data_IF_633876738902
#
_entry.id   IF_633876738902
#
_cell.length_a   1.000
_cell.length_b   1.000
_cell.length_c   1.000
_cell.angle_alpha   90.00
_cell.angle_beta   90.00
_cell.angle_gamma   90.00
#
_symmetry.space_group_name_H-M   'P 1'
#
loop_
_entity.id
_entity.type
_entity.pdbx_description
1 polymer ?
#
# COMPACT_ATOMS: atom_id res chain seq x y z
N UNK A 1 -8.59 3.53 -16.73
CA UNK A 1 -8.80 5.01 -16.70
C UNK A 1 -7.78 5.37 -17.00
N UNK A 2 -6.72 5.29 -15.89
CA UNK A 2 -5.10 5.43 -16.11
C UNK A 2 -4.15 4.75 -17.81
N UNK A 3 -4.26 3.64 -18.18
CA UNK A 3 -4.23 3.61 -19.41
C UNK A 3 -4.87 4.26 -20.26
N UNK A 4 -5.83 4.31 -20.45
CA UNK A 4 -7.20 5.29 -21.32
C UNK A 4 -6.27 6.67 -22.04
N UNK A 5 -6.13 7.17 -20.04
CA UNK A 5 -5.38 9.02 -20.46
C UNK A 5 -4.03 8.57 -21.45
N UNK A 6 -2.98 7.68 -20.95
CA UNK A 6 -1.84 7.59 -20.87
C UNK A 6 -1.80 7.57 -23.08
N UNK A 7 -2.83 6.65 -23.08
CA UNK A 7 -3.57 6.32 -24.72
C UNK A 7 -3.67 7.95 -25.52
N UNK A 8 -4.17 8.63 -25.18
CA UNK A 8 -4.93 10.05 -25.14
C UNK A 8 -3.57 10.87 -25.36
N UNK A 9 -3.12 10.65 -23.88
CA UNK A 9 -1.86 11.52 -24.09
C UNK A 9 -0.65 11.65 -25.38
N UNK A 10 -0.13 12.55 -25.53
CA UNK A 10 0.85 13.24 -26.75
C UNK A 10 2.58 13.14 -26.26
N UNK A 11 2.55 13.33 -24.58
CA UNK A 11 3.80 13.75 -24.06
C UNK A 11 4.41 12.36 -24.21
N UNK A 12 6.32 12.55 -24.63
CA UNK A 12 7.29 11.23 -24.18
C UNK A 12 7.52 10.80 -22.62
N UNK A 13 7.02 12.09 -21.43
CA UNK A 13 6.92 11.66 -20.60
C UNK A 13 5.82 11.86 -20.01
N UNK A 14 5.64 10.66 -18.86
CA UNK A 14 4.07 10.98 -18.09
C UNK A 14 4.06 10.67 -17.07
N UNK A 15 3.70 11.53 -16.60
CA UNK A 15 3.21 12.17 -14.80
C UNK A 15 2.01 11.61 -14.28
N UNK A 16 1.65 10.41 -13.91
CA UNK A 16 0.60 10.35 -13.39
C UNK A 16 0.42 11.31 -11.95
N UNK A 17 -0.74 11.42 -11.39
CA UNK A 17 -0.89 12.26 -10.30
C UNK A 17 -2.62 12.16 -9.76
N UNK A 18 -2.78 11.71 -8.65
CA UNK A 18 -3.53 11.45 -8.11
C UNK A 18 -4.82 12.81 -8.27
N UNK A 19 -5.67 13.00 -8.12
CA UNK A 19 -6.86 13.98 -8.40
C UNK A 19 -6.87 14.88 -6.95
N UNK A 20 -6.32 14.26 -5.87
CA UNK A 20 -6.58 14.53 -4.54
C UNK A 20 -5.28 15.01 -4.21
N UNK A 21 -3.81 15.25 -4.83
CA UNK A 21 -2.98 14.95 -4.64
C UNK A 21 -2.54 16.64 -4.60
N UNK A 22 -1.92 17.15 -3.97
CA UNK A 22 -0.58 18.68 -4.65
C UNK A 22 0.59 18.09 -4.66
N UNK A 23 0.51 18.76 -5.84
CA UNK A 23 2.32 18.68 -6.19
C UNK A 23 3.18 19.42 -6.02
N UNK A 24 4.67 19.50 -5.75
CA UNK A 24 5.35 20.63 -5.84
C UNK A 24 5.91 21.07 -6.86
N UNK A 25 6.27 22.81 -6.81
CA UNK A 25 6.28 23.29 -7.89
C UNK A 25 7.61 23.30 -8.32
N UNK A 26 8.79 22.28 -7.88
CA UNK A 26 10.61 21.76 -8.48
C UNK A 26 9.79 20.88 -8.90
N UNK A 27 8.81 19.78 -8.86
CA UNK A 27 8.53 18.34 -9.34
C UNK A 27 8.82 17.98 -10.74
N UNK A 28 8.33 19.11 -11.89
CA UNK A 28 8.46 18.85 -13.21
C UNK A 28 9.75 18.78 -13.58
N UNK A 29 11.00 19.54 -13.11
CA UNK A 29 11.85 19.86 -13.77
C UNK A 29 12.96 19.02 -13.01
N UNK A 30 12.70 18.43 -11.98
CA UNK A 30 13.41 17.30 -11.37
C UNK A 30 13.48 16.06 -11.87
N UNK A 31 11.89 15.69 -12.68
CA UNK A 31 10.93 14.19 -13.30
C UNK A 31 12.31 14.61 -14.62
N UNK A 32 12.04 15.63 -15.48
CA UNK A 32 12.35 15.54 -16.56
C UNK A 32 13.98 15.94 -16.52
N UNK A 33 14.72 16.11 -15.72
CA UNK A 33 16.29 16.15 -15.49
C UNK A 33 16.75 14.56 -14.87
N UNK A 34 15.95 14.17 -13.98
CA UNK A 34 16.27 12.54 -13.98
C UNK A 34 16.30 11.37 -14.71
N UNK A 35 15.07 11.53 -15.99
CA UNK A 35 14.31 11.05 -16.61
C UNK A 35 15.55 10.82 -18.43
N UNK A 36 16.41 11.91 -18.16
CA UNK A 36 17.36 11.92 -19.33
C UNK A 36 18.55 10.94 -18.88
N UNK A 37 18.57 10.01 -17.92
CA UNK A 37 19.68 8.82 -17.80
C UNK A 37 18.33 7.96 -18.26
N UNK A 38 19.01 7.22 -19.19
CA UNK A 38 17.96 6.05 -20.39
C UNK A 38 17.86 4.78 -19.64
N UNK A 39 19.12 4.70 -18.45
CA UNK A 39 18.94 4.10 -17.29
C UNK A 39 17.49 3.82 -16.23
N UNK A 40 17.09 5.29 -16.27
CA UNK A 40 16.21 5.48 -15.19
C UNK A 40 14.59 5.14 -15.48
N UNK A 41 14.13 4.31 -15.30
CA UNK A 41 12.84 3.99 -15.78
C UNK A 41 11.34 4.74 -15.54
N UNK A 42 11.54 4.79 -14.43
CA UNK A 42 10.71 5.39 -13.46
C UNK A 42 11.20 6.71 -12.50
N UNK A 43 10.48 7.97 -11.93
CA UNK A 43 10.89 8.49 -10.72
C UNK A 43 10.16 9.16 -10.00
N UNK A 44 9.98 9.25 -8.85
CA UNK A 44 8.45 9.97 -7.85
C UNK A 44 8.75 10.22 -6.51
N UNK A 45 7.72 10.74 -5.77
CA UNK A 45 7.72 10.62 -4.22
C UNK A 45 7.14 9.62 -3.62
N UNK A 46 6.57 10.55 -2.40
CA UNK A 46 6.10 9.59 -1.30
C UNK A 46 4.80 10.56 -0.98
N UNK A 47 3.31 10.04 -0.70
CA UNK A 47 2.50 10.58 0.13
C UNK A 47 2.57 11.33 1.30
N UNK A 48 2.38 12.47 1.37
CA UNK A 48 2.90 13.39 2.59
C UNK A 48 1.83 13.66 3.10
N UNK A 49 1.26 14.18 4.47
CA UNK A 49 0.34 14.28 5.46
C UNK A 49 -0.13 16.09 4.76
N UNK A 50 -1.19 15.98 5.13
CA UNK A 50 -1.68 17.27 5.33
C UNK A 50 -0.68 18.44 6.27
N UNK A 51 -1.01 19.61 5.94
CA UNK A 51 -1.39 20.53 7.43
C UNK A 51 -1.23 20.71 8.15
N UNK A 52 -2.52 20.12 8.51
CA UNK A 52 -2.75 19.74 9.87
C UNK A 52 -3.33 18.62 10.10
N UNK A 53 -2.91 17.63 10.52
CA UNK A 53 -2.56 15.83 9.71
C UNK A 53 -3.57 15.55 11.50
N UNK A 54 -4.85 14.80 11.21
CA UNK A 54 -5.19 14.19 12.54
C UNK A 54 -4.05 13.29 13.33
N UNK A 55 -4.73 12.74 14.16
CA UNK A 55 -3.47 11.92 15.03
C UNK A 55 -4.00 10.21 14.26
N UNK A 56 -4.84 9.81 13.44
CA UNK A 56 -5.07 9.10 12.63
C UNK A 56 -3.93 9.04 11.47
N UNK A 57 -3.69 9.93 10.96
CA UNK A 57 -3.16 10.57 9.16
C UNK A 57 -1.70 10.57 9.63
N UNK A 58 -1.30 11.17 11.03
CA UNK A 58 0.34 10.77 11.58
C UNK A 58 0.54 9.60 12.08
N UNK A 59 -0.31 8.87 12.66
CA UNK A 59 0.21 6.93 12.95
C UNK A 59 0.63 6.00 11.48
N UNK A 60 -0.41 6.54 10.12
CA UNK A 60 -0.49 6.14 9.35
C UNK A 60 0.63 6.66 8.09
N UNK A 61 0.93 7.87 8.17
CA UNK A 61 1.99 8.90 7.47
C UNK A 61 3.09 8.42 8.35
N UNK A 62 4.13 7.56 8.43
CA UNK A 62 5.78 7.33 9.22
C UNK A 62 6.40 8.06 7.92
N UNK A 63 6.53 8.55 6.85
CA UNK A 63 7.89 8.90 5.85
C UNK A 63 7.49 10.46 6.47
N UNK A 64 8.92 11.15 5.69
CA UNK A 64 9.21 12.73 5.98
C UNK A 64 10.25 12.76 4.39
N UNK A 65 10.05 13.02 3.96
CA UNK A 65 10.32 13.91 2.58
C UNK A 65 12.25 13.94 2.79
N UNK A 66 12.29 14.29 4.39
CA UNK A 66 14.32 14.31 4.65
C UNK A 66 14.70 12.78 4.00
N UNK A 67 14.22 11.53 3.56
CA UNK A 67 14.66 10.67 3.31
C UNK A 67 15.77 10.68 2.05
N UNK A 68 16.65 11.94 1.69
CA UNK A 68 17.70 11.87 0.22
C UNK A 68 16.65 11.45 -1.04
N UNK A 69 17.89 11.78 -1.84
CA UNK A 69 17.37 11.17 -2.85
C UNK A 69 17.71 9.51 -3.28
N UNK A 70 17.48 9.00 -3.73
CA UNK A 70 17.67 7.27 -4.23
C UNK A 70 16.86 6.54 -4.76
N UNK A 71 17.60 5.28 -5.20
CA UNK A 71 16.74 4.28 -5.29
C UNK A 71 15.44 3.83 -4.75
N UNK A 72 14.22 3.40 -5.09
CA UNK A 72 12.81 3.26 -4.22
C UNK A 72 13.29 1.75 -5.44
N UNK A 73 12.08 0.93 -4.09
CA UNK A 73 11.87 -0.68 -4.58
C UNK A 73 10.17 -0.34 -5.22
N UNK A 74 9.24 0.70 -4.89
CA UNK A 74 8.33 1.05 -4.72
C UNK A 74 8.12 2.45 -4.98
N UNK A 75 7.33 3.18 -6.22
CA UNK A 75 6.37 4.51 -6.08
C UNK A 75 4.93 4.03 -5.76
N UNK A 76 3.97 5.53 -5.33
CA UNK A 76 3.02 5.25 -5.10
C UNK A 76 2.38 5.60 -6.72
N UNK A 77 1.66 5.41 -6.96
CA UNK A 77 0.51 5.76 -8.62
C UNK A 77 0.39 7.20 -8.49
N UNK A 78 -0.05 8.09 -7.16
CA UNK A 78 -0.36 9.67 -7.50
C UNK A 78 0.45 10.18 -7.42
N UNK A 79 2.12 9.74 -7.33
CA UNK A 79 3.33 10.34 -7.74
C UNK A 79 4.11 9.61 -8.15
N UNK A 80 3.79 9.30 -9.67
CA UNK A 80 5.17 8.26 -10.43
C UNK A 80 4.90 8.80 -12.08
N UNK A 81 6.38 9.23 -12.14
CA UNK A 81 7.07 9.27 -13.73
C UNK A 81 7.46 8.63 -14.21
N UNK A 82 7.17 8.33 -15.42
CA UNK A 82 8.17 7.34 -16.08
C UNK A 82 8.08 7.97 -18.02
N UNK A 83 8.99 7.10 -18.75
CA UNK A 83 8.86 7.30 -20.31
C UNK A 83 7.82 6.83 -20.81
N UNK A 84 7.63 7.32 -22.04
CA UNK A 84 6.44 6.24 -22.51
C UNK A 84 6.54 4.80 -22.78
N UNK A 85 8.05 5.10 -23.72
CA UNK A 85 9.14 3.63 -24.02
C UNK A 85 8.65 2.68 -23.01
N UNK A 86 8.83 3.10 -21.79
CA UNK A 86 8.65 2.17 -20.28
C UNK A 86 7.82 1.56 -20.21
N UNK A 87 6.77 2.31 -20.46
CA UNK A 87 5.34 2.17 -20.28
C UNK A 87 4.36 0.78 -21.11
N UNK A 88 5.22 1.27 -22.63
CA UNK A 88 5.33 0.52 -23.52
C UNK A 88 5.66 -1.14 -23.54
N UNK A 89 7.07 -0.88 -23.01
CA UNK A 89 7.97 -2.26 -22.59
C UNK A 89 7.11 -2.63 -21.88
N UNK A 90 6.40 -2.17 -20.46
CA UNK A 90 5.62 -2.99 -19.52
C UNK A 90 4.76 -3.77 -19.93
N UNK A 91 4.14 -3.21 -20.96
CA UNK A 91 2.65 -3.38 -21.46
C UNK A 91 1.19 -2.79 -20.80
N UNK A 92 1.81 -1.46 -20.24
CA UNK A 92 0.79 -0.92 -19.43
C UNK A 92 0.46 -1.19 -18.18
N UNK A 93 -0.30 -0.68 -17.45
CA UNK A 93 -0.64 -0.90 -16.11
C UNK A 93 -2.12 -2.29 -16.31
N UNK A 94 -1.80 -2.75 -15.18
CA UNK A 94 -2.56 -4.17 -15.35
C UNK A 94 -4.14 -3.86 -15.17
N UNK A 95 -5.16 -3.74 -15.76
CA UNK A 95 -6.68 -3.23 -15.78
C UNK A 95 -7.30 -4.84 -14.53
N UNK A 96 -6.98 -6.31 -14.34
CA UNK A 96 -7.37 -7.19 -14.10
C UNK A 96 -6.99 -7.05 -12.74
N UNK A 97 -6.11 -5.88 -11.78
CA UNK A 97 -6.00 -5.58 -10.33
C UNK A 97 -6.68 -4.62 -9.75
N UNK A 98 -7.37 -4.54 -9.39
CA UNK A 98 -8.42 -3.76 -8.47
C UNK A 98 -7.50 -2.92 -7.19
N UNK A 99 -6.15 -3.46 -6.74
CA UNK A 99 -5.34 -2.87 -6.63
C UNK A 99 -4.15 -3.26 -6.33
N UNK A 100 -3.15 -2.37 -6.22
CA UNK A 100 -1.54 -2.38 -6.37
C UNK A 100 -1.13 -2.87 -7.46
N UNK A 101 -1.77 -2.41 -8.62
CA UNK A 101 -1.50 -2.05 -10.11
C UNK A 101 -0.30 -1.23 -10.10
N UNK A 102 0.28 -0.22 -9.80
CA UNK A 102 1.05 0.58 -9.26
C UNK A 102 2.09 -0.07 -8.96
N UNK A 103 2.43 -0.73 -7.89
CA UNK A 103 3.50 -1.46 -7.37
C UNK A 103 3.96 -2.62 -8.43
N UNK A 104 2.54 -3.54 -8.79
CA UNK A 104 3.14 -4.10 -10.00
C UNK A 104 3.87 -3.67 -11.29
N UNK A 105 3.27 -2.50 -11.18
CA UNK A 105 4.39 -1.64 -12.53
C UNK A 105 5.50 -1.15 -12.44
N UNK A 106 5.87 -0.62 -11.29
CA UNK A 106 7.37 -0.41 -10.98
C UNK A 106 7.85 -1.79 -10.46
N UNK A 107 7.89 -2.89 -10.23
CA UNK A 107 8.03 -4.02 -10.03
C UNK A 107 8.38 -4.61 -11.28
N UNK A 108 7.57 -4.67 -12.11
CA UNK A 108 7.87 -5.24 -13.84
C UNK A 108 9.52 -3.89 -14.17
N UNK A 109 8.78 -2.29 -14.04
CA UNK A 109 10.31 -1.72 -14.86
C UNK A 109 11.72 -1.99 -13.91
N UNK A 110 11.85 -2.56 -12.98
CA UNK A 110 13.12 -3.01 -12.62
C UNK A 110 13.75 -4.34 -13.00
N UNK A 111 12.08 -4.96 -12.61
CA UNK A 111 12.96 -6.31 -13.82
C UNK A 111 12.91 -6.77 -15.31
N UNK A 112 12.56 -5.30 -15.54
CA UNK A 112 13.72 -5.08 -17.42
C UNK A 112 15.06 -4.65 -17.56
N UNK A 113 15.05 -4.24 -15.93
CA UNK A 113 16.56 -3.68 -15.45
C UNK A 113 16.71 -2.36 -15.42
N UNK A 114 15.52 -1.42 -15.15
CA UNK A 114 15.57 0.22 -15.43
C UNK A 114 15.95 0.70 -13.67
N UNK A 115 16.53 1.99 -13.38
CA UNK A 115 16.77 2.15 -12.05
C UNK A 115 15.16 2.81 -11.92
N UNK A 116 14.46 2.59 -10.91
CA UNK A 116 13.61 3.23 -10.44
C UNK A 116 13.67 4.61 -9.24
N UNK A 117 13.66 5.90 -9.14
CA UNK A 117 14.39 6.28 -8.04
C UNK A 117 13.14 7.41 -7.27
N UNK A 118 13.73 7.49 -6.03
CA UNK A 118 12.66 8.75 -5.14
C UNK A 118 13.42 9.80 -5.30
N UNK A 119 12.34 10.66 -5.56
CA UNK A 119 12.58 12.06 -5.56
C UNK A 119 11.98 12.88 -4.48
N UNK A 120 12.18 13.58 -3.35
CA UNK A 120 11.67 14.46 -2.55
C UNK A 120 10.71 15.34 -2.92
N UNK A 121 11.52 16.09 -3.82
CA UNK A 121 10.72 17.24 -4.63
C UNK A 121 9.43 16.57 -5.72
N UNK A 122 9.28 15.30 -5.65
CA UNK A 122 8.09 14.58 -6.45
C UNK A 122 7.14 13.87 -5.41
N UNK A 123 7.37 14.39 -4.01
CA UNK A 123 6.28 14.13 -2.95
C UNK A 123 4.86 14.89 -3.09
N UNK A 124 4.02 14.22 -2.92
CA UNK A 124 2.83 15.10 -3.16
C UNK A 124 1.77 15.07 -1.85
N UNK A 125 1.07 16.10 -1.31
CA UNK A 125 0.72 16.13 -0.36
C UNK A 125 -0.99 15.61 -1.07
N UNK A 126 -1.14 13.77 -0.17
CA UNK A 126 -2.58 13.35 -0.52
C UNK A 126 -3.77 13.89 0.72
N UNK A 127 -4.37 14.64 -0.20
CA UNK A 127 -5.42 15.39 0.33
C UNK A 127 -6.65 14.54 1.08
N UNK A 128 -7.38 13.32 0.65
CA UNK A 128 -8.13 12.40 1.50
C UNK A 128 -7.59 11.63 2.02
N UNK A 129 -6.72 11.51 2.48
CA UNK A 129 -5.79 10.72 3.62
C UNK A 129 -6.84 9.86 4.10
N UNK A 130 -7.19 9.04 5.09
CA UNK A 130 -7.78 8.46 5.98
C UNK A 130 -7.86 9.22 7.27
N UNK A 131 -8.53 10.51 7.93
CA UNK A 131 -8.55 10.88 8.85
C UNK A 131 -8.99 10.44 10.08
N UNK A 132 -10.15 9.27 10.00
CA UNK A 132 -10.71 8.55 11.31
C UNK A 132 -10.19 7.32 11.25
N UNK A 133 -10.18 6.67 11.98
CA UNK A 133 -10.23 4.67 12.11
C UNK A 133 -11.41 4.29 11.24
N UNK A 134 -12.77 4.35 11.23
CA UNK A 134 -13.85 3.81 10.49
C UNK A 134 -13.36 4.36 8.92
N UNK A 135 -12.56 5.29 8.22
CA UNK A 135 -12.41 5.56 7.12
C UNK A 135 -11.06 4.68 6.82
N UNK A 136 -10.03 4.89 7.56
CA UNK A 136 -8.71 3.96 7.40
C UNK A 136 -9.25 2.09 7.41
N UNK A 137 -10.22 1.75 8.33
CA UNK A 137 -10.92 0.03 8.71
C UNK A 137 -11.64 0.06 7.00
N UNK A 138 -12.39 0.37 6.68
CA UNK A 138 -13.41 0.93 5.27
C UNK A 138 -12.19 0.50 4.37
N UNK A 139 -11.19 1.48 4.29
CA UNK A 139 -10.34 1.14 3.03
C UNK A 139 -9.39 0.15 3.24
N UNK A 140 -8.95 -0.18 4.15
CA UNK A 140 -8.22 -1.74 4.30
C UNK A 140 -9.76 -2.90 4.40
N UNK A 141 -10.61 -2.55 4.54
CA UNK A 141 -11.04 -3.73 4.15
C UNK A 141 -11.75 -3.92 3.01
N UNK A 142 -11.42 -2.91 1.72
CA UNK A 142 -11.45 -2.85 0.65
C UNK A 142 -10.35 -3.67 -0.02
N UNK A 143 -9.08 -3.02 0.42
CA UNK A 143 -8.20 -3.68 -0.04
C UNK A 143 -8.01 -5.64 0.84
N UNK A 144 -8.30 -5.81 1.54
CA UNK A 144 -8.59 -7.31 2.32
C UNK A 144 -9.36 -7.96 1.06
N UNK A 145 -10.32 -7.39 1.20
CA UNK A 145 -11.60 -7.97 -0.03
C UNK A 145 -10.90 -8.32 -1.56
N UNK A 146 -10.31 -8.01 -2.04
CA UNK A 146 -9.70 -7.96 -3.44
C UNK A 146 -8.29 -8.88 -3.70
N UNK A 147 -7.80 -9.45 -2.38
CA UNK A 147 -7.23 -10.84 -2.39
C UNK A 147 -7.93 -11.80 -3.11
N UNK A 148 -8.88 -12.26 -2.98
CA UNK A 148 -9.67 -13.49 -3.31
C UNK A 148 -10.72 -12.86 -5.42
N UNK A 149 -9.93 -11.64 -5.90
CA UNK A 149 -10.24 -11.55 -6.82
C UNK A 149 -9.00 -11.26 -7.80
N UNK A 150 -8.46 -10.81 -7.73
CA UNK A 150 -7.28 -9.83 -8.54
C UNK A 150 -5.71 -10.00 -7.97
N UNK A 151 -5.49 -10.11 -7.00
CA UNK A 151 -3.97 -10.78 -6.28
C UNK A 151 -3.40 -12.22 -5.99
N UNK A 152 -2.61 -12.61 -6.66
CA UNK A 152 -2.34 -13.92 -6.39
C UNK A 152 -1.54 -13.85 -4.69
N UNK A 153 -2.18 -14.32 -3.97
CA UNK A 153 -2.13 -14.51 -2.30
C UNK A 153 -0.81 -14.59 -1.89
N UNK A 154 -0.14 -15.67 -2.72
CA UNK A 154 1.08 -16.11 -2.02
C UNK A 154 2.12 -15.11 -2.09
N UNK A 155 2.18 -13.95 -3.33
CA UNK A 155 3.11 -12.97 -3.23
C UNK A 155 2.99 -11.64 -2.29
N UNK A 156 1.74 -11.37 -1.40
CA UNK A 156 1.37 -10.32 -0.78
C UNK A 156 2.02 -10.28 0.71
N UNK A 157 3.16 -10.54 1.20
CA UNK A 157 3.46 -10.27 2.53
C UNK A 157 2.47 -9.68 3.83
N UNK A 158 2.04 -8.56 3.20
CA UNK A 158 0.90 -8.37 4.06
C UNK A 158 -0.53 -9.03 4.16
N UNK A 159 -0.30 -9.66 3.00
CA UNK A 159 -1.90 -11.37 3.38
C UNK A 159 -1.47 -12.16 4.61
N UNK A 160 -0.12 -12.36 4.65
CA UNK A 160 0.48 -13.22 5.35
C UNK A 160 0.45 -12.55 6.90
N UNK A 161 0.91 -11.19 6.95
CA UNK A 161 1.00 -10.94 8.11
C UNK A 161 -0.82 -9.95 8.81
N UNK A 162 -2.01 -9.99 7.97
CA UNK A 162 -3.11 -10.44 7.89
C UNK A 162 -3.51 -11.67 9.00
N UNK A 163 -2.77 -13.02 7.91
CA UNK A 163 -3.73 -14.30 8.63
C UNK A 163 -2.73 -14.16 10.02
N UNK A 164 -1.37 -14.10 10.50
CA UNK A 164 -0.83 -14.16 11.50
C UNK A 164 -1.99 -13.37 12.19
N UNK A 165 -2.25 -12.36 12.34
CA UNK A 165 -2.95 -11.41 13.42
C UNK A 165 -4.17 -11.92 13.53
N UNK A 166 -4.88 -12.11 12.29
CA UNK A 166 -6.12 -13.35 13.00
C UNK A 166 -5.80 -14.50 13.27
N UNK A 167 -4.67 -15.33 13.48
CA UNK A 167 -4.60 -16.22 14.38
C UNK A 167 -4.06 -15.73 15.62
N UNK A 168 -3.61 -14.88 15.42
CA UNK A 168 -3.24 -14.78 17.41
C UNK A 168 -4.11 -14.38 18.08
N UNK A 169 -5.06 -13.67 17.30
CA UNK A 169 -6.39 -13.02 18.29
C UNK A 169 -7.20 -14.19 18.61
N UNK A 170 -7.33 -15.66 17.68
CA UNK A 170 -8.00 -16.59 17.63
C UNK A 170 -7.51 -17.25 18.67
N UNK A 171 -6.26 -17.37 18.89
CA UNK A 171 -5.33 -18.46 19.81
C UNK A 171 -5.17 -17.97 21.02
N UNK A 172 -5.18 -16.17 21.19
CA UNK A 172 -5.40 -15.68 22.62
C UNK A 172 -6.97 -15.85 22.94
N UNK A 173 -7.78 -16.04 22.35
CA UNK A 173 -9.46 -15.57 22.67
C UNK A 173 -9.54 -17.56 23.22
N UNK A 174 -9.09 -18.44 22.61
CA UNK A 174 -9.38 -19.84 22.73
C UNK A 174 -8.27 -19.94 23.98
N UNK A 175 -7.49 -19.65 24.14
CA UNK A 175 -6.74 -20.20 25.46
C UNK A 175 -6.82 -19.76 26.39
N UNK A 176 -7.30 -18.05 26.26
CA UNK A 176 -8.00 -17.92 28.08
C UNK A 176 -9.44 -19.08 28.39
N UNK A 177 -10.52 -19.60 27.04
CA UNK A 177 -11.33 -20.26 27.33
C UNK A 177 -11.10 -21.67 28.37
N UNK A 178 -9.64 -21.86 27.43
CA UNK A 178 -9.33 -23.53 27.79
C UNK A 178 -8.01 -23.09 29.66
N UNK A 179 -7.77 -21.82 29.80
CA UNK A 179 -7.13 -21.89 31.02
C UNK A 179 -5.55 -21.78 30.69
N UNK A 180 -5.25 -21.81 29.40
CA UNK A 180 -3.35 -21.49 28.90
C UNK A 180 -3.28 -20.40 28.82
N UNK A 181 -2.68 -19.75 30.06
CA UNK A 181 -2.50 -18.33 30.63
C UNK A 181 -1.13 -18.16 29.45
N UNK A 182 -0.17 -19.21 29.33
CA UNK A 182 1.31 -18.96 28.50
C UNK A 182 1.19 -18.90 26.96
N UNK A 183 -0.25 -19.70 26.64
CA UNK A 183 -0.39 -19.48 25.29
C UNK A 183 -0.93 -17.79 25.24
N UNK A 184 -1.63 -17.58 25.94
CA UNK A 184 -2.07 -16.37 25.92
C UNK A 184 -1.29 -15.04 26.22
N UNK A 185 -0.45 -15.27 26.80
CA UNK A 185 1.07 -14.41 26.93
C UNK A 185 1.63 -14.52 25.63
N UNK A 186 1.90 -15.43 24.80
CA UNK A 186 2.24 -15.68 23.39
C UNK A 186 1.92 -15.03 22.51
N UNK A 187 0.26 -15.36 21.95
CA UNK A 187 -0.51 -15.07 21.16
C UNK A 187 -0.73 -13.21 21.58
N UNK A 188 -0.56 -12.83 22.86
CA UNK A 188 -0.95 -11.16 22.84
C UNK A 188 0.81 -10.67 22.33
N UNK A 189 2.14 -11.44 22.92
CA UNK A 189 3.30 -10.63 22.11
C UNK A 189 3.35 -10.95 21.12
N UNK A 190 2.88 -12.09 20.18
CA UNK A 190 3.16 -12.04 18.95
C UNK A 190 2.45 -10.90 18.25
N UNK A 191 1.06 -10.09 18.76
CA UNK A 191 0.32 -9.62 18.17
C UNK A 191 0.74 -7.96 18.10
N UNK A 192 1.57 -7.89 19.40
CA UNK A 192 2.00 -6.39 19.53
C UNK A 192 3.24 -6.61 18.76
N UNK A 193 4.45 -7.88 18.77
CA UNK A 193 5.81 -7.59 17.56
C UNK A 193 5.30 -6.80 16.32
N UNK A 194 4.04 -8.12 15.91
CA UNK A 194 3.68 -7.65 14.31
C UNK A 194 3.29 -6.28 14.58
N UNK A 195 2.62 -5.73 14.85
CA UNK A 195 1.79 -4.46 14.94
C UNK A 195 3.10 -3.50 14.78
N UNK A 196 4.07 -3.84 15.94
CA UNK A 196 5.61 -3.03 15.76
C UNK A 196 6.26 -3.36 14.76
N UNK A 197 6.69 -4.12 14.44
CA UNK A 197 7.45 -4.33 13.17
C UNK A 197 6.94 -3.89 12.27
N UNK A 198 5.25 -3.91 12.16
CA UNK A 198 5.18 -3.30 10.73
C UNK A 198 5.26 -1.39 10.72
N UNK A 199 4.66 -0.92 11.86
CA UNK A 199 4.74 0.40 12.43
C UNK A 199 6.11 0.38 11.90
N UNK A 200 6.92 0.20 12.16
CA UNK A 200 9.13 0.57 11.95
C UNK A 200 9.50 0.02 10.53
N UNK A 201 8.49 -0.96 9.90
CA UNK A 201 8.72 -0.48 8.56
C UNK A 201 7.65 0.40 7.35
N UNK A 202 6.50 0.59 7.94
CA UNK A 202 6.01 2.13 7.49
C UNK A 202 7.09 3.36 7.84
N UNK A 203 7.73 3.61 8.94
CA UNK A 203 8.50 4.74 8.85
C UNK A 203 9.22 4.93 8.04
N UNK A 204 9.73 3.51 7.13
CA UNK A 204 10.51 3.77 6.17
C UNK A 204 12.26 3.80 6.15
N UNK A 205 12.44 4.98 6.66
CA UNK A 205 13.30 5.74 7.50
C UNK A 205 13.68 6.60 7.92
N UNK A 206 12.37 6.84 8.90
CA UNK A 206 12.30 8.14 9.86
C UNK A 206 11.84 7.54 11.42
N UNK A 207 12.83 6.85 11.93
CA UNK A 207 12.50 6.52 13.11
C UNK A 207 11.96 7.52 14.50
N UNK A 208 13.04 8.80 14.26
CA UNK A 208 11.90 10.20 15.32
C UNK A 208 10.52 10.11 14.86
N UNK A 209 10.06 10.37 13.57
CA UNK A 209 8.55 9.90 13.34
C UNK A 209 7.90 8.88 14.06
N UNK A 210 8.20 8.00 13.91
CA UNK A 210 7.45 6.72 14.47
C UNK A 210 7.62 7.23 16.46
N UNK A 211 9.15 7.17 16.57
CA UNK A 211 8.89 7.89 18.24
C UNK A 211 8.27 8.92 18.68
N UNK A 212 8.32 10.58 18.00
CA UNK A 212 7.01 11.37 18.19
C UNK A 212 5.54 10.78 18.25
N UNK A 213 5.54 9.75 17.40
CA UNK A 213 3.99 9.01 16.80
C UNK A 213 3.42 7.98 17.27
N UNK A 214 4.23 7.42 18.36
CA UNK A 214 4.07 5.83 18.53
C UNK A 214 2.81 5.28 19.00
N UNK A 215 2.05 6.01 19.88
CA UNK A 215 0.34 5.66 20.27
C UNK A 215 -0.07 5.97 18.99
N UNK A 216 -0.48 6.75 18.00
CA UNK A 216 -0.80 6.84 17.07
C UNK A 216 -0.52 5.72 16.17
N UNK A 217 0.85 5.45 15.84
CA UNK A 217 1.62 4.78 15.01
C UNK A 217 0.95 2.96 14.74
N UNK A 218 1.30 2.97 16.70
CA UNK A 218 0.51 1.42 16.96
C UNK A 218 -1.17 1.21 17.06
N UNK A 219 -1.64 2.16 17.55
CA UNK A 219 -3.46 2.24 17.37
C UNK A 219 -3.69 2.21 15.68
N UNK A 220 -3.20 2.95 14.58
CA UNK A 220 -3.35 2.69 13.33
C UNK A 220 -2.90 1.54 12.77
N UNK A 221 -2.01 0.64 12.96
CA UNK A 221 -1.60 -0.70 12.55
C UNK A 221 -2.34 -1.63 13.21
N UNK A 222 -2.62 -1.50 14.34
CA UNK A 222 -3.74 -2.53 14.67
C UNK A 222 -5.31 -2.68 13.65
N UNK A 223 -5.37 -1.34 13.90
CA UNK A 223 -6.91 -1.01 13.11
C UNK A 223 -6.59 -1.17 11.37
N UNK A 224 -5.47 -1.04 11.41
CA UNK A 224 -5.05 -1.35 9.61
C UNK A 224 -5.48 -2.74 9.57
N UNK A 225 -4.60 -3.70 10.24
CA UNK A 225 -5.07 -5.40 10.54
C UNK A 225 -6.45 -5.68 11.07
N UNK A 226 -7.10 -4.98 11.42
CA UNK A 226 -8.48 -5.33 11.89
C UNK A 226 -9.30 -5.13 10.35
N UNK A 227 -9.12 -4.11 9.90
CA UNK A 227 -9.38 -3.93 8.50
C UNK A 227 -9.32 -4.65 7.70
N UNK A 228 -8.13 -5.30 6.87
CA UNK A 228 -7.44 -6.15 6.46
C UNK A 228 -8.49 -7.76 6.71
N UNK A 229 -8.26 -7.61 7.95
CA UNK A 229 -8.74 -9.27 8.67
C UNK A 229 -10.50 -9.14 8.05
N UNK A 230 -11.12 -8.02 8.59
CA UNK A 230 -12.52 -7.69 8.07
C UNK A 230 -12.75 -8.35 6.57
N UNK A 231 -11.97 -7.33 5.75
CA UNK A 231 -12.05 -7.62 4.58
C UNK A 231 -11.89 -8.76 3.55
N UNK A 232 -10.49 -9.46 4.16
CA UNK A 232 -10.42 -11.26 3.91
C UNK A 232 -11.44 -11.84 4.19
N UNK A 233 -12.10 -11.54 5.32
CA UNK A 233 -12.99 -12.32 5.62
C UNK A 233 -14.39 -12.15 4.85
N UNK A 234 -14.88 -10.86 4.17
CA UNK A 234 -15.71 -10.87 3.44
C UNK A 234 -15.72 -10.97 2.28
N UNK A 235 -14.54 -10.97 1.76
CA UNK A 235 -13.90 -11.33 0.22
C UNK A 235 -13.88 -13.33 0.13
N UNK A 236 -13.56 -13.56 1.39
CA UNK A 236 -13.78 -14.94 1.51
C UNK A 236 -15.60 -16.00 1.30
N UNK A 237 -16.23 -15.00 1.90
CA UNK A 237 -17.09 -15.53 2.03
C UNK A 237 -18.04 -15.16 0.67
N UNK A 238 -17.76 -13.90 0.04
CA UNK A 238 -18.44 -13.75 -1.43
C UNK A 238 -17.62 -14.90 -1.99
N UNK A 239 -16.41 -15.31 -1.96
CA UNK A 239 -15.97 -15.89 -3.37
C UNK A 239 -16.74 -17.40 -2.54
N UNK A 240 -16.76 -18.32 -1.22
CA UNK A 240 -17.39 -19.24 -1.17
C UNK A 240 -18.98 -19.13 -2.03
N UNK A 241 -19.83 -18.13 -1.73
CA UNK A 241 -21.09 -17.91 -2.06
C UNK A 241 -21.71 -18.36 -3.84
N UNK A 242 -20.46 -17.00 -4.43
CA UNK A 242 -20.31 -17.78 -5.75
C UNK A 242 -20.43 -19.05 -6.29
N UNK A 243 -19.26 -19.88 -5.56
CA UNK A 243 -18.58 -20.97 -5.51
C UNK A 243 -19.97 -21.80 -5.65
N UNK A 244 -20.78 -21.58 -4.51
CA UNK A 244 -21.93 -22.32 -4.11
C UNK A 244 -22.76 -22.23 -5.07
N UNK A 245 -23.08 -21.22 -6.16
CA UNK A 245 -24.26 -20.79 -7.14
C UNK A 245 -23.40 -21.95 -8.42
N UNK A 246 -22.74 -21.21 -8.65
CA UNK A 246 -21.72 -22.26 -9.32
C UNK A 246 -21.86 -23.46 -9.83
N UNK A 247 -21.47 -24.23 -8.57
CA UNK A 247 -22.26 -25.46 -8.52
C UNK A 247 -23.13 -26.31 -8.51
N UNK A 248 -24.45 -25.23 -7.99
CA UNK A 248 -25.97 -25.69 -7.88
C UNK A 248 -26.49 -25.19 -9.60
N UNK A 249 -25.82 -24.72 -10.47
CA UNK A 249 -26.45 -24.87 -11.46
C UNK A 249 -25.90 -25.27 -12.69
N UNK A 250 -24.65 -25.83 -12.47
CA UNK A 250 -23.94 -27.10 -12.77
C UNK A 250 -24.78 -28.49 -12.41
N UNK A 251 -25.43 -28.73 -11.81
CA UNK A 251 -26.29 -29.78 -10.97
C UNK A 251 -28.06 -29.82 -11.63
N UNK A 252 -28.53 -28.35 -12.14
CA UNK A 252 -29.94 -29.01 -13.31
C UNK A 252 -29.38 -29.37 -15.04
#
# INVERSE_FOLDING_TARGET
>A
MRNTGIHQSQGVVIYNVDADCLVNKGSIKEIRDSLKDPNVGAVGGVYLKTNEPTWVENGYILVSDEGGFGEANDLPGGSLAFRREVYEKVGGFDEDVDAGEDSRFVRVIRRLGYRVLYLPSCSVVHLNNSKTIGQLVKRQMWHGSSYFRTTPLVLDKTFFATVLFILSIISGFLSLILGCHLIFLMSLAGLFFLIFVFSLKRAKYSLSLLLSNLFPALAVSFFYFLGRALGLIYGLIQFLFKFGESKSIRKL
#
